data_IF_313137494237
#
_entry.id   IF_313137494237
#
_cell.length_a   1.000
_cell.length_b   1.000
_cell.length_c   1.000
_cell.angle_alpha   90.00
_cell.angle_beta   90.00
_cell.angle_gamma   90.00
#
_symmetry.space_group_name_H-M   'P 1'
#
loop_
_entity.id
_entity.type
_entity.pdbx_description
1 polymer ?
#
# COMPACT_ATOMS: atom_id res chain seq x y z
N UNK A 1 -4.15 71.19 9.89
CA UNK A 1 -4.52 69.88 10.62
C UNK A 1 -5.68 69.41 10.42
N UNK A 2 -4.90 67.98 9.52
CA UNK A 2 -5.91 67.03 9.24
C UNK A 2 -5.45 65.84 8.60
N UNK A 3 -5.16 64.94 9.60
CA UNK A 3 -4.68 63.54 9.57
C UNK A 3 -4.37 62.76 8.08
N UNK A 4 -3.04 61.96 7.84
CA UNK A 4 -3.46 60.76 7.24
C UNK A 4 -3.82 59.31 7.68
N UNK A 5 -4.20 58.64 6.39
CA UNK A 5 -5.18 57.45 6.50
C UNK A 5 -4.28 56.94 5.56
N UNK A 6 -3.58 55.83 5.82
CA UNK A 6 -3.26 54.43 6.06
C UNK A 6 -4.04 53.83 4.79
N UNK A 7 -3.56 53.26 3.75
CA UNK A 7 -4.45 51.99 2.91
C UNK A 7 -2.56 50.90 2.74
N UNK A 8 -2.59 50.08 3.96
CA UNK A 8 -1.75 49.09 4.37
C UNK A 8 -2.73 47.88 2.81
N UNK A 9 -2.05 47.79 1.74
CA UNK A 9 -2.07 46.20 1.36
C UNK A 9 -1.68 45.16 2.14
N UNK A 10 -2.41 44.39 1.98
CA UNK A 10 -1.83 43.19 3.08
C UNK A 10 -2.11 42.02 2.04
N UNK A 11 -1.40 41.82 1.02
CA UNK A 11 -1.27 40.72 0.40
C UNK A 11 -1.06 39.70 1.73
N UNK A 12 -1.76 38.70 1.84
CA UNK A 12 -1.67 37.42 2.41
C UNK A 12 -0.84 36.66 1.60
N UNK A 13 0.48 36.48 1.17
CA UNK A 13 0.35 35.20 0.39
C UNK A 13 1.01 33.96 1.37
N UNK A 14 0.07 33.11 1.38
CA UNK A 14 0.37 32.08 1.95
C UNK A 14 1.14 31.06 1.31
N UNK A 15 2.00 31.21 2.69
CA UNK A 15 3.03 30.34 2.74
C UNK A 15 2.66 29.25 2.63
N UNK A 16 3.65 28.70 1.60
CA UNK A 16 3.64 27.15 1.64
C UNK A 16 5.31 27.35 2.25
N UNK A 17 5.39 26.78 3.85
CA UNK A 17 6.50 26.72 4.35
C UNK A 17 7.04 25.15 3.83
N UNK A 18 7.54 24.63 2.63
CA UNK A 18 8.98 23.93 2.11
C UNK A 18 9.56 23.55 3.06
N UNK A 19 9.44 22.86 3.91
CA UNK A 19 10.39 22.49 4.64
C UNK A 19 11.66 21.63 3.58
N UNK A 20 12.56 22.44 4.10
CA UNK A 20 14.01 21.79 2.96
C UNK A 20 14.37 20.43 3.51
N UNK A 21 13.96 19.66 3.08
CA UNK A 21 14.31 18.11 2.42
C UNK A 21 15.06 17.94 1.20
N UNK A 22 15.79 17.73 0.93
CA UNK A 22 16.81 17.41 0.15
C UNK A 22 15.60 16.05 -0.65
N UNK A 23 15.33 16.81 -1.91
CA UNK A 23 14.42 15.89 -2.59
C UNK A 23 15.41 14.41 -2.84
N UNK A 24 14.66 13.50 -2.12
CA UNK A 24 14.96 12.41 -2.12
C UNK A 24 14.37 11.80 -3.81
N UNK A 25 15.46 10.32 -3.89
CA UNK A 25 14.76 9.76 -5.33
C UNK A 25 14.29 9.90 -7.00
N UNK A 26 14.99 11.08 -7.44
CA UNK A 26 14.86 11.08 -8.90
C UNK A 26 16.22 11.56 -9.40
N UNK A 27 16.75 11.55 -10.63
CA UNK A 27 17.84 12.13 -11.33
C UNK A 27 17.67 13.56 -11.68
N UNK A 28 17.82 14.82 -11.31
CA UNK A 28 18.04 15.70 -11.34
C UNK A 28 19.26 17.44 -11.95
N UNK A 29 18.73 18.09 -12.45
CA UNK A 29 19.73 18.71 -13.28
C UNK A 29 20.20 20.46 -12.01
N UNK A 30 21.43 20.58 -11.56
CA UNK A 30 21.46 21.82 -10.99
C UNK A 30 22.87 22.67 -11.47
N UNK A 31 22.71 23.90 -11.50
CA UNK A 31 23.95 25.06 -11.69
C UNK A 31 24.93 25.06 -10.85
N UNK A 32 25.95 24.42 -10.75
CA UNK A 32 27.26 24.81 -9.64
C UNK A 32 28.19 25.58 -10.18
N UNK A 33 28.66 26.15 -9.00
CA UNK A 33 30.30 27.09 -9.79
C UNK A 33 30.77 27.09 -8.24
N UNK A 34 32.47 27.55 -9.05
CA UNK A 34 33.44 27.83 -7.76
C UNK A 34 33.14 29.40 -7.83
N UNK A 35 32.90 30.07 -6.97
CA UNK A 35 32.48 31.31 -6.82
C UNK A 35 34.06 32.22 -5.82
N UNK A 36 34.62 32.90 -6.67
CA UNK A 36 35.95 33.83 -6.44
C UNK A 36 35.77 34.78 -6.78
N UNK A 37 34.28 35.74 -6.66
CA UNK A 37 33.72 36.97 -7.04
C UNK A 37 33.25 37.88 -5.78
N UNK A 38 33.71 39.26 -5.91
CA UNK A 38 33.38 40.12 -5.27
C UNK A 38 31.56 39.87 -5.06
N UNK A 39 31.00 40.19 -4.18
CA UNK A 39 29.55 40.47 -3.58
C UNK A 39 29.37 41.97 -3.70
N UNK A 40 28.55 42.23 -5.29
CA UNK A 40 27.86 43.85 -5.26
C UNK A 40 26.70 43.75 -5.11
N UNK A 41 26.14 44.79 -4.37
CA UNK A 41 24.58 45.09 -3.86
C UNK A 41 23.95 46.27 -4.40
N UNK A 42 23.30 46.78 -4.78
CA UNK A 42 22.20 48.02 -5.13
C UNK A 42 22.75 48.75 -3.89
N UNK A 43 23.00 50.09 -3.84
CA UNK A 43 22.68 51.00 -2.89
C UNK A 43 21.43 51.06 -2.28
N UNK A 44 20.68 50.94 -0.62
CA UNK A 44 19.67 51.52 -0.65
C UNK A 44 19.22 52.95 -1.55
N UNK A 45 19.89 53.86 -1.19
CA UNK A 45 19.43 55.43 -1.57
C UNK A 45 19.86 55.46 -3.04
N UNK A 46 20.82 55.06 -3.50
CA UNK A 46 20.98 54.75 -5.25
C UNK A 46 20.74 53.51 -5.69
N UNK A 47 20.28 53.15 -6.26
CA UNK A 47 20.04 51.94 -6.75
C UNK A 47 20.98 51.45 -7.86
N UNK A 48 20.89 52.53 -9.10
CA UNK A 48 22.26 52.62 -10.34
C UNK A 48 23.87 52.48 -9.49
N UNK A 49 23.76 52.43 -8.26
CA UNK A 49 25.24 52.25 -7.75
C UNK A 49 25.27 51.04 -7.33
N UNK A 50 26.38 50.27 -7.02
CA UNK A 50 26.70 48.82 -6.61
C UNK A 50 27.88 49.03 -5.61
N UNK A 51 27.41 48.79 -4.32
CA UNK A 51 28.76 48.36 -3.16
C UNK A 51 29.30 47.23 -3.25
N UNK A 52 30.26 47.03 -2.84
CA UNK A 52 31.19 46.08 -2.84
C UNK A 52 30.75 45.23 -1.62
N UNK A 53 30.57 44.50 -0.84
CA UNK A 53 30.06 44.07 0.39
C UNK A 53 31.22 42.97 0.44
N UNK A 54 31.87 42.31 0.25
CA UNK A 54 32.85 41.33 0.34
C UNK A 54 33.10 39.88 -0.97
N UNK A 55 33.70 39.44 -0.31
CA UNK A 55 34.70 38.52 -1.49
C UNK A 55 34.05 36.89 -1.34
N UNK A 56 33.50 36.67 -2.23
CA UNK A 56 32.32 35.28 -1.81
C UNK A 56 33.46 34.20 -2.51
N UNK A 57 33.80 33.25 -1.88
CA UNK A 57 34.63 32.39 -1.96
C UNK A 57 34.42 30.89 -1.62
N UNK A 58 33.25 30.37 -2.66
CA UNK A 58 32.51 28.92 -2.26
C UNK A 58 31.99 28.25 -3.16
N UNK A 59 32.53 26.95 -2.92
CA UNK A 59 31.33 25.85 -4.52
C UNK A 59 29.61 26.38 -4.26
N UNK A 60 28.95 26.46 -4.83
CA UNK A 60 27.79 26.98 -4.90
C UNK A 60 26.87 26.48 -6.13
N UNK A 61 25.46 25.66 -5.52
CA UNK A 61 24.69 25.51 -6.59
C UNK A 61 23.55 26.34 -6.17
N UNK A 62 23.06 26.81 -7.37
CA UNK A 62 21.63 27.14 -7.19
C UNK A 62 20.52 26.81 -6.66
N UNK A 63 20.06 25.24 -6.29
CA UNK A 63 19.23 25.15 -5.05
C UNK A 63 19.67 25.21 -4.01
N UNK A 64 20.96 25.65 -3.58
CA UNK A 64 21.60 25.62 -1.89
C UNK A 64 21.74 27.34 -1.89
N UNK A 65 21.79 28.18 -2.61
CA UNK A 65 21.41 29.93 -2.79
C UNK A 65 21.22 30.14 -1.28
N UNK A 66 19.55 29.72 -0.78
CA UNK A 66 19.35 30.19 0.25
C UNK A 66 20.24 30.05 1.49
N UNK A 67 20.44 28.58 1.47
CA UNK A 67 20.98 28.05 2.67
C UNK A 67 22.25 28.51 2.70
N UNK A 68 23.02 29.02 1.84
CA UNK A 68 24.25 29.34 1.83
C UNK A 68 24.14 31.35 2.31
N UNK A 69 23.03 31.88 2.42
CA UNK A 69 22.99 32.79 2.29
C UNK A 69 23.14 33.19 3.75
N UNK A 70 22.25 32.07 4.70
CA UNK A 70 22.45 31.89 6.32
C UNK A 70 23.75 31.76 6.79
N UNK A 71 24.40 31.15 6.13
CA UNK A 71 26.10 31.12 6.73
C UNK A 71 27.25 31.43 6.33
N UNK A 72 27.04 32.41 5.63
CA UNK A 72 28.71 33.19 4.73
C UNK A 72 28.15 34.87 5.31
N UNK A 73 29.30 35.25 5.86
CA UNK A 73 29.24 36.08 6.37
C UNK A 73 28.80 38.00 5.40
N UNK A 74 29.53 37.54 4.42
CA UNK A 74 29.25 38.75 3.19
C UNK A 74 27.82 38.62 2.56
N UNK A 75 27.28 37.19 2.35
CA UNK A 75 26.08 37.69 2.09
C UNK A 75 24.89 37.84 3.15
N UNK A 76 25.38 37.33 4.29
CA UNK A 76 24.46 38.40 5.33
C UNK A 76 24.32 39.65 5.31
N UNK A 77 25.58 40.29 5.55
CA UNK A 77 25.75 41.56 5.67
C UNK A 77 25.18 42.42 3.86
N UNK A 78 24.96 41.81 3.14
CA UNK A 78 24.47 42.17 1.83
C UNK A 78 22.69 41.70 2.10
N UNK A 79 22.00 41.19 2.84
CA UNK A 79 20.82 40.83 3.01
C UNK A 79 20.25 42.47 3.87
N UNK A 80 21.54 42.75 4.99
CA UNK A 80 21.29 43.29 6.00
C UNK A 80 21.17 45.03 5.02
N UNK A 81 21.97 44.81 4.05
CA UNK A 81 22.48 46.49 2.89
C UNK A 81 20.81 46.16 1.92
N UNK A 82 20.92 45.54 1.23
CA UNK A 82 19.86 45.54 -0.11
C UNK A 82 19.04 44.68 -0.01
N UNK A 83 18.63 43.79 0.56
CA UNK A 83 17.38 42.98 1.46
C UNK A 83 17.68 41.18 0.55
N UNK A 84 17.18 40.38 0.64
CA UNK A 84 17.56 38.89 0.89
C UNK A 84 17.23 38.47 -1.27
N UNK A 85 16.15 39.49 -1.96
CA UNK A 85 16.17 39.15 -3.08
C UNK A 85 17.05 39.48 -3.91
N UNK A 86 17.18 40.27 -3.51
CA UNK A 86 18.79 41.25 -4.36
C UNK A 86 20.01 40.41 -4.08
N UNK A 87 20.46 39.58 -3.19
CA UNK A 87 21.39 39.03 -2.71
C UNK A 87 21.34 37.44 -3.26
N UNK A 88 20.34 37.01 -3.10
CA UNK A 88 19.77 35.49 -4.06
C UNK A 88 20.19 36.00 -5.28
N UNK A 89 19.43 37.00 -6.51
CA UNK A 89 19.90 37.40 -7.39
C UNK A 89 20.78 37.70 -8.09
N UNK A 90 22.46 38.22 -6.90
CA UNK A 90 23.50 38.28 -7.47
C UNK A 90 24.03 37.38 -7.38
N UNK A 91 23.91 36.13 -6.06
CA UNK A 91 25.03 35.34 -6.19
C UNK A 91 24.24 34.31 -7.24
N UNK A 92 23.02 34.06 -7.61
CA UNK A 92 22.75 33.46 -8.64
C UNK A 92 23.14 33.60 -9.93
N UNK A 93 23.45 35.10 -10.20
CA UNK A 93 24.26 35.33 -11.58
C UNK A 93 25.64 35.25 -11.64
N UNK A 94 26.37 35.11 -10.40
CA UNK A 94 27.39 34.55 -10.11
C UNK A 94 27.98 33.59 -10.66
N UNK A 95 26.71 32.36 -10.02
CA UNK A 95 26.64 31.12 -10.54
C UNK A 95 26.60 30.72 -11.49
N UNK A 96 25.46 31.42 -12.69
CA UNK A 96 25.19 31.39 -13.79
C UNK A 96 26.35 31.51 -14.67
N UNK A 97 27.15 32.62 -13.98
CA UNK A 97 28.18 33.06 -14.89
C UNK A 97 29.41 32.57 -15.18
N UNK A 98 29.65 31.93 -13.91
CA UNK A 98 31.07 30.94 -13.97
C UNK A 98 30.77 29.36 -13.89
N UNK A 99 29.60 29.11 -13.57
CA UNK A 99 29.19 27.51 -13.65
C UNK A 99 28.75 26.98 -14.34
N UNK A 100 28.54 25.48 -14.42
CA UNK A 100 28.72 24.60 -15.43
C UNK A 100 26.88 23.79 -14.66
N UNK A 101 25.75 23.57 -16.04
CA UNK A 101 24.87 22.51 -15.51
C UNK A 101 25.43 21.64 -15.07
N UNK A 102 25.09 20.64 -14.23
CA UNK A 102 25.32 19.67 -13.37
C UNK A 102 24.38 18.53 -13.61
N UNK A 103 24.65 16.88 -14.36
CA UNK A 103 23.15 16.45 -14.39
C UNK A 103 23.73 15.60 -13.12
N UNK A 104 22.48 14.73 -12.45
CA UNK A 104 22.64 14.20 -10.83
C UNK A 104 22.08 13.27 -11.64
N UNK A 105 22.70 11.66 -10.98
CA UNK A 105 22.32 10.47 -11.76
C UNK A 105 21.53 10.22 -9.93
N UNK A 106 20.07 9.07 -10.15
CA UNK A 106 19.57 8.81 -9.40
C UNK A 106 20.22 8.43 -7.64
N UNK A 107 19.66 8.72 -6.38
CA UNK A 107 20.42 8.59 -5.30
C UNK A 107 21.80 9.26 -5.68
N UNK A 108 21.88 10.71 -6.38
CA UNK A 108 22.99 11.48 -5.91
C UNK A 108 22.54 12.62 -5.17
N UNK A 109 23.25 12.83 -4.25
CA UNK A 109 23.44 14.21 -3.83
C UNK A 109 23.76 15.35 -4.12
N UNK A 110 24.04 16.83 -4.46
CA UNK A 110 24.92 17.89 -5.08
C UNK A 110 25.75 18.01 -4.05
N UNK A 111 27.45 17.34 -4.40
CA UNK A 111 28.18 18.34 -3.12
C UNK A 111 29.42 18.96 -3.76
N UNK A 112 29.11 20.31 -3.79
CA UNK A 112 30.18 21.37 -5.01
C UNK A 112 31.49 21.17 -4.26
N UNK A 113 32.41 20.84 -5.11
CA UNK A 113 34.12 20.95 -4.56
C UNK A 113 34.54 22.15 -5.79
N UNK A 114 35.52 22.81 -5.00
CA UNK A 114 36.00 23.84 -5.92
C UNK A 114 36.74 23.45 -7.25
N UNK A 115 37.39 22.23 -7.21
CA UNK A 115 37.84 21.89 -8.35
C UNK A 115 36.88 20.98 -9.15
N UNK A 116 35.64 21.04 -8.81
CA UNK A 116 34.61 19.89 -8.98
C UNK A 116 33.52 20.27 -8.98
N UNK A 117 32.95 21.74 -9.33
CA UNK A 117 30.93 22.02 -9.43
C UNK A 117 30.44 21.41 -9.38
N UNK A 118 30.00 19.93 -10.08
CA UNK A 118 28.97 19.20 -10.55
C UNK A 118 29.58 17.42 -9.61
N UNK A 119 30.37 17.62 -8.59
CA UNK A 119 30.72 16.38 -7.85
C UNK A 119 29.48 16.14 -7.36
N UNK A 120 29.42 14.77 -6.89
CA UNK A 120 28.04 14.57 -5.62
C UNK A 120 28.40 13.21 -4.85
N UNK A 121 28.20 12.83 -4.19
CA UNK A 121 27.75 12.19 -3.51
C UNK A 121 26.73 11.48 -3.14
N UNK A 122 26.66 9.90 -3.06
CA UNK A 122 25.66 8.97 -3.45
C UNK A 122 24.72 8.64 -1.74
N UNK A 123 23.59 9.10 -2.02
CA UNK A 123 22.45 8.78 -0.97
C UNK A 123 22.32 7.19 -0.66
N UNK A 124 21.54 6.87 0.48
CA UNK A 124 21.12 5.63 0.37
C UNK A 124 21.71 4.22 0.25
N UNK A 125 23.05 4.26 0.90
CA UNK A 125 23.75 3.04 0.48
C UNK A 125 24.07 2.94 -0.56
N UNK A 126 23.92 3.69 -2.10
CA UNK A 126 24.13 3.37 -3.10
C UNK A 126 26.15 3.61 -2.86
N UNK A 127 26.62 3.00 -4.27
CA UNK A 127 27.87 3.67 -4.09
C UNK A 127 28.18 4.12 -5.51
N UNK A 128 29.33 5.07 -5.27
CA UNK A 128 29.69 6.02 -6.67
C UNK A 128 30.13 5.08 -7.66
N UNK A 129 30.15 4.89 -8.92
CA UNK A 129 30.51 4.20 -9.95
C UNK A 129 31.08 5.07 -11.34
N UNK A 130 31.77 4.85 -12.10
CA UNK A 130 33.01 4.17 -12.00
C UNK A 130 33.89 5.01 -10.21
N UNK A 131 34.76 4.16 -10.22
CA UNK A 131 35.86 4.49 -8.81
C UNK A 131 36.41 6.49 -9.04
N UNK A 132 36.77 6.30 -9.79
CA UNK A 132 37.25 7.42 -10.52
C UNK A 132 36.36 8.33 -11.26
N UNK A 133 36.06 9.47 -11.24
CA UNK A 133 35.02 9.79 -11.63
C UNK A 133 33.70 9.41 -12.13
N UNK A 134 32.85 9.38 -10.52
CA UNK A 134 31.96 8.65 -10.97
C UNK A 134 30.62 9.54 -11.65
N UNK A 135 29.95 8.75 -12.51
CA UNK A 135 28.49 9.18 -13.17
C UNK A 135 27.30 8.58 -12.71
N UNK A 136 27.86 7.75 -11.77
CA UNK A 136 26.40 7.08 -11.24
C UNK A 136 26.44 6.79 -10.27
N UNK A 137 25.04 6.11 -9.16
CA UNK A 137 25.24 5.47 -8.06
C UNK A 137 24.51 4.28 -8.31
N UNK A 138 25.76 3.25 -7.89
CA UNK A 138 25.19 1.51 -8.22
C UNK A 138 24.75 0.88 -6.85
N UNK A 139 23.46 -0.08 -6.84
CA UNK A 139 23.62 -1.40 -5.86
C UNK A 139 24.40 -2.40 -6.40
N UNK A 140 25.50 -2.46 -6.46
CA UNK A 140 26.57 -3.97 -6.96
C UNK A 140 26.64 -4.73 -6.01
N UNK A 141 26.60 -5.95 -6.51
CA UNK A 141 27.02 -6.88 -5.36
C UNK A 141 28.08 -7.10 -4.65
N UNK A 142 28.04 -7.16 -3.34
CA UNK A 142 27.21 -8.16 -2.71
C UNK A 142 25.55 -7.55 -2.11
N UNK A 143 25.60 -6.50 -2.75
CA UNK A 143 24.37 -5.50 -1.78
C UNK A 143 23.13 -5.57 -2.74
N UNK A 144 22.27 -5.49 -2.41
CA UNK A 144 20.70 -5.05 -3.60
C UNK A 144 19.96 -4.27 -2.63
N UNK A 145 19.21 -3.51 -3.49
CA UNK A 145 18.02 -2.67 -3.61
C UNK A 145 16.67 -3.18 -2.97
N UNK A 146 16.81 -2.80 -2.13
CA UNK A 146 15.30 -2.84 -0.98
C UNK A 146 14.59 -1.41 -1.04
N UNK A 147 13.36 -1.06 -1.50
CA UNK A 147 12.86 0.09 -0.92
C UNK A 147 13.26 1.38 -1.38
N UNK A 148 14.52 1.62 -2.19
CA UNK A 148 14.70 2.34 -2.61
C UNK A 148 15.94 2.87 -1.39
N UNK A 149 16.59 1.84 -1.02
CA UNK A 149 17.69 2.01 -0.41
C UNK A 149 19.28 0.71 -0.70
N UNK A 150 20.15 0.82 -0.78
CA UNK A 150 21.00 -0.04 -1.07
C UNK A 150 22.05 -0.45 0.09
N UNK A 151 21.82 -2.06 -0.04
CA UNK A 151 22.13 -2.51 1.15
C UNK A 151 22.00 -4.25 1.39
N UNK A 152 22.76 -4.87 1.96
CA UNK A 152 22.68 -6.25 2.53
C UNK A 152 21.48 -6.77 3.13
N UNK A 153 20.59 -6.91 2.30
CA UNK A 153 19.25 -7.83 2.63
C UNK A 153 19.39 -9.07 2.48
N UNK A 154 18.22 -9.77 3.96
CA UNK A 154 18.27 -11.12 3.62
C UNK A 154 16.94 -11.62 2.77
N UNK A 155 16.17 -10.66 2.91
CA UNK A 155 14.94 -10.54 1.98
C UNK A 155 14.15 -8.99 1.43
N UNK A 156 13.81 -8.39 0.95
CA UNK A 156 12.84 -7.27 0.75
C UNK A 156 11.87 -7.74 0.54
N UNK A 157 10.66 -6.97 2.00
CA UNK A 157 9.56 -7.11 2.08
C UNK A 157 8.76 -6.10 1.25
N UNK A 158 8.28 -6.49 0.15
CA UNK A 158 7.31 -5.14 -0.57
C UNK A 158 6.47 -4.94 0.24
N UNK A 159 6.50 -3.71 0.49
CA UNK A 159 4.98 -3.21 1.18
C UNK A 159 3.86 -3.08 0.33
N UNK A 160 3.86 -3.89 -0.53
CA UNK A 160 2.30 -4.31 -0.85
C UNK A 160 1.99 -5.25 -0.43
N UNK A 161 0.99 -5.70 0.40
CA UNK A 161 0.20 -6.91 0.91
C UNK A 161 0.03 -7.68 -0.46
N UNK A 162 0.52 -8.90 -0.23
CA UNK A 162 0.26 -9.86 -0.90
C UNK A 162 -0.87 -10.36 -1.13
N UNK A 163 -1.63 -9.66 -2.22
CA UNK A 163 -3.05 -10.23 -1.92
C UNK A 163 -2.52 -12.19 -1.88
N UNK A 164 -3.00 -12.99 -0.63
CA UNK A 164 -3.06 -13.93 -0.73
C UNK A 164 -3.29 -14.92 -1.71
N UNK A 165 -2.43 -15.37 -2.86
CA UNK A 165 -2.91 -15.73 -4.27
C UNK A 165 -3.92 -16.51 -3.75
N UNK A 166 -5.25 -15.84 -5.09
CA UNK A 166 -6.21 -16.71 -4.87
C UNK A 166 -5.99 -18.19 -4.92
N UNK A 167 -6.75 -18.57 -3.70
CA UNK A 167 -7.30 -20.36 -3.61
C UNK A 167 -7.56 -20.93 -4.80
N UNK A 168 -7.70 -20.42 -5.91
CA UNK A 168 -7.99 -20.79 -7.33
C UNK A 168 -6.86 -21.47 -7.44
N UNK A 169 -5.88 -21.62 -7.49
CA UNK A 169 -4.94 -22.44 -8.18
C UNK A 169 -4.37 -23.86 -7.24
N UNK A 170 -5.07 -23.42 -5.83
CA UNK A 170 -4.50 -24.69 -4.83
C UNK A 170 -5.27 -26.04 -4.45
N UNK A 171 -6.97 -25.61 -5.63
CA UNK A 171 -8.21 -26.09 -4.80
C UNK A 171 -8.27 -27.08 -6.15
N UNK A 172 -7.47 -27.77 -6.36
CA UNK A 172 -7.91 -28.30 -7.93
C UNK A 172 -8.41 -30.11 -7.13
N UNK A 173 -9.70 -30.05 -7.36
CA UNK A 173 -10.11 -31.12 -7.32
C UNK A 173 -10.31 -32.36 -8.42
N UNK A 174 -10.28 -33.38 -8.55
CA UNK A 174 -10.78 -34.10 -9.71
C UNK A 174 -12.15 -33.19 -10.68
N UNK A 175 -11.48 -33.65 -11.84
CA UNK A 175 -13.37 -33.54 -12.51
C UNK A 175 -14.52 -33.55 -11.99
N UNK A 176 -15.16 -32.77 -11.87
CA UNK A 176 -16.88 -33.45 -11.10
C UNK A 176 -16.38 -33.43 -9.93
N UNK A 177 -15.66 -33.08 -9.47
CA UNK A 177 -15.96 -33.24 -7.91
C UNK A 177 -15.28 -31.19 -7.18
N UNK A 178 -15.89 -31.16 -6.28
CA UNK A 178 -16.07 -29.61 -5.99
C UNK A 178 -15.44 -29.71 -4.50
N UNK A 179 -14.40 -28.62 -4.27
CA UNK A 179 -13.59 -28.30 -3.18
C UNK A 179 -14.49 -27.52 -1.47
N UNK A 180 -14.94 -28.62 -0.66
CA UNK A 180 -15.55 -28.14 0.16
C UNK A 180 -14.83 -28.20 1.36
N UNK A 181 -15.21 -27.36 2.26
CA UNK A 181 -14.71 -26.69 3.80
C UNK A 181 -15.10 -28.08 5.07
N UNK A 182 -14.22 -28.99 5.49
CA UNK A 182 -14.09 -29.41 6.81
C UNK A 182 -14.68 -28.99 7.66
N UNK A 183 -15.68 -29.88 8.75
CA UNK A 183 -16.73 -29.21 10.10
C UNK A 183 -15.23 -29.24 10.96
N UNK A 184 -14.89 -28.51 11.84
CA UNK A 184 -14.63 -28.51 13.31
C UNK A 184 -12.97 -28.09 12.91
N UNK A 185 -12.44 -27.73 11.70
CA UNK A 185 -10.97 -27.43 11.36
C UNK A 185 -11.21 -26.00 10.84
N UNK A 186 -9.97 -25.69 10.20
CA UNK A 186 -9.48 -24.18 9.62
C UNK A 186 -10.30 -23.80 8.39
N UNK A 187 -10.92 -22.17 8.16
CA UNK A 187 -11.14 -21.88 6.87
C UNK A 187 -10.33 -22.33 5.97
N UNK A 188 -9.22 -23.34 5.84
CA UNK A 188 -8.17 -23.45 5.08
C UNK A 188 -7.89 -24.75 4.23
N UNK A 189 -8.47 -25.77 5.33
CA UNK A 189 -8.62 -27.18 5.23
C UNK A 189 -10.03 -27.08 4.69
N UNK A 190 -9.80 -28.34 3.11
CA UNK A 190 -10.81 -28.68 2.33
C UNK A 190 -10.73 -30.20 1.83
N UNK A 191 -11.60 -30.61 1.49
CA UNK A 191 -11.67 -31.97 1.13
C UNK A 191 -12.59 -32.17 -0.86
N UNK A 192 -12.23 -33.11 -1.30
CA UNK A 192 -13.15 -33.08 -2.45
C UNK A 192 -14.32 -33.50 -2.16
N UNK A 193 -15.58 -33.23 -2.39
CA UNK A 193 -16.84 -33.93 -2.61
C UNK A 193 -17.91 -34.36 -4.02
N UNK A 194 -18.11 -34.69 -4.17
CA UNK A 194 -19.24 -35.17 -5.29
C UNK A 194 -20.39 -34.50 -5.08
N UNK A 195 -20.22 -33.50 -4.93
CA UNK A 195 -22.03 -32.52 -4.77
C UNK A 195 -22.82 -32.86 -5.68
N UNK A 196 -22.67 -33.77 -6.48
CA UNK A 196 -23.95 -34.23 -7.52
C UNK A 196 -24.48 -35.60 -6.71
N UNK A 197 -23.60 -36.70 -5.88
CA UNK A 197 -24.21 -38.05 -5.44
C UNK A 197 -23.62 -37.85 -3.65
N UNK A 198 -23.19 -36.95 -3.24
CA UNK A 198 -23.20 -37.19 -1.94
C UNK A 198 -24.20 -36.53 -0.97
N UNK A 199 -24.60 -37.28 0.06
CA UNK A 199 -25.81 -37.35 0.99
C UNK A 199 -25.71 -35.95 1.93
N UNK A 200 -24.39 -35.46 2.59
CA UNK A 200 -24.07 -34.44 3.84
C UNK A 200 -23.63 -33.05 2.81
N UNK A 201 -23.79 -33.43 1.38
CA UNK A 201 -23.24 -31.83 0.88
C UNK A 201 -23.86 -32.16 -0.86
N UNK A 202 -24.87 -32.23 -0.64
CA UNK A 202 -25.92 -32.87 -2.21
C UNK A 202 -26.29 -31.28 -2.71
N UNK A 203 -25.98 -31.06 -3.40
CA UNK A 203 -26.57 -29.61 -4.53
C UNK A 203 -25.06 -28.62 -4.83
N UNK A 204 -24.15 -29.08 -3.48
CA UNK A 204 -23.35 -28.16 -3.41
C UNK A 204 -22.35 -27.84 -1.85
N UNK A 205 -21.50 -27.56 -1.38
CA UNK A 205 -20.96 -27.27 -0.69
C UNK A 205 -21.46 -27.19 0.40
N UNK A 206 -22.10 -27.68 1.69
CA UNK A 206 -22.56 -27.13 3.30
C UNK A 206 -21.50 -26.35 4.02
N UNK A 207 -20.58 -26.79 3.90
CA UNK A 207 -19.13 -25.03 4.22
C UNK A 207 -19.00 -24.76 2.84
N UNK A 208 -18.95 -23.87 2.36
CA UNK A 208 -18.31 -23.33 1.31
C UNK A 208 -16.84 -22.55 1.56
N UNK A 209 -16.21 -22.26 0.78
CA UNK A 209 -14.97 -22.24 0.68
C UNK A 209 -15.08 -20.49 0.92
N UNK A 210 -13.87 -19.65 1.14
CA UNK A 210 -13.56 -18.13 1.38
C UNK A 210 -13.79 -17.89 -0.24
N UNK A 211 -14.57 -17.28 -0.67
CA UNK A 211 -14.18 -16.14 -2.25
C UNK A 211 -14.63 -17.37 -3.11
N UNK A 212 -15.54 -18.50 -3.26
CA UNK A 212 -16.22 -18.99 -3.62
C UNK A 212 -18.01 -19.00 -3.77
N UNK A 213 -18.69 -18.62 -4.89
CA UNK A 213 -19.87 -18.64 -4.91
C UNK A 213 -20.39 -19.56 -5.53
N UNK A 214 -21.00 -20.74 -5.21
CA UNK A 214 -21.65 -21.61 -5.83
C UNK A 214 -22.76 -21.79 -4.99
N UNK A 215 -23.56 -22.96 -5.51
CA UNK A 215 -24.89 -23.00 -4.70
C UNK A 215 -24.78 -23.92 -3.56
N UNK A 216 -25.89 -23.29 -2.42
CA UNK A 216 -25.35 -24.07 -0.76
C UNK A 216 -25.98 -25.70 -0.82
N UNK A 217 -25.25 -26.12 -0.58
CA UNK A 217 -25.21 -27.36 -0.55
C UNK A 217 -26.23 -27.78 0.89
N UNK A 218 -27.20 -29.10 1.04
CA UNK A 218 -27.71 -29.36 1.86
C UNK A 218 -27.88 -30.93 2.26
N UNK A 219 -27.53 -31.31 3.83
CA UNK A 219 -27.20 -32.62 3.96
C UNK A 219 -29.09 -33.16 3.90
N UNK A 220 -29.01 -33.73 3.05
CA UNK A 220 -30.45 -34.96 2.96
C UNK A 220 -30.61 -36.00 4.21
N UNK A 221 -29.66 -36.16 5.17
CA UNK A 221 -30.48 -36.86 6.03
C UNK A 221 -30.60 -36.41 7.21
N UNK A 222 -30.23 -34.84 7.59
CA UNK A 222 -31.12 -34.17 8.31
C UNK A 222 -32.69 -33.27 8.19
N UNK A 223 -33.18 -34.02 6.98
CA UNK A 223 -34.30 -33.63 6.42
C UNK A 223 -35.12 -34.20 7.05
N UNK A 224 -36.44 -33.49 7.99
CA UNK A 224 -37.46 -34.40 8.71
C UNK A 224 -37.86 -35.34 8.17
N UNK A 225 -38.46 -36.52 9.65
CA UNK A 225 -39.10 -37.03 9.24
C UNK A 225 -38.71 -38.48 7.91
N UNK A 226 -37.33 -38.32 7.43
CA UNK A 226 -36.76 -39.29 6.22
C UNK A 226 -36.25 -40.32 7.42
N UNK A 227 -36.65 -41.30 6.61
CA UNK A 227 -35.73 -42.26 6.69
C UNK A 227 -34.78 -43.38 5.93
N UNK A 228 -35.49 -42.71 4.73
CA UNK A 228 -34.08 -43.24 3.43
C UNK A 228 -34.02 -41.91 2.33
N UNK A 229 -33.18 -41.92 2.23
CA UNK A 229 -32.70 -40.76 1.31
C UNK A 229 -31.67 -41.30 0.36
N UNK A 230 -31.38 -40.57 -0.72
CA UNK A 230 -30.07 -40.37 -1.56
C UNK A 230 -30.04 -39.47 -2.01
N UNK A 231 -28.93 -38.26 -2.52
CA UNK A 231 -28.65 -37.35 -3.29
C UNK A 231 -28.32 -37.89 -4.58
N UNK A 232 -29.37 -36.91 -5.56
CA UNK A 232 -29.43 -37.30 -6.97
C UNK A 232 -29.25 -36.33 -7.88
N UNK A 233 -28.28 -36.23 -8.68
CA UNK A 233 -28.29 -35.04 -9.71
C UNK A 233 -28.17 -33.56 -8.42
N UNK A 234 -27.37 -33.52 -7.42
CA UNK A 234 -27.31 -32.71 -6.88
C UNK A 234 -28.62 -32.19 -6.18
N UNK A 235 -29.84 -33.18 -6.09
CA UNK A 235 -31.40 -32.48 -5.20
C UNK A 235 -31.60 -34.26 -4.14
N UNK A 236 -32.20 -33.50 -3.10
CA UNK A 236 -32.28 -34.50 -2.20
C UNK A 236 -33.51 -35.77 -2.96
N UNK A 237 -33.54 -36.59 -2.88
CA UNK A 237 -35.18 -37.78 -3.31
C UNK A 237 -35.13 -38.58 -2.33
N UNK A 238 -36.56 -38.34 -1.98
CA UNK A 238 -36.80 -38.99 -0.49
C UNK A 238 -37.05 -40.10 -1.00
N UNK A 239 -37.31 -41.49 -0.24
CA UNK A 239 -37.67 -43.01 -0.79
C UNK A 239 -38.56 -43.84 0.42
N UNK A 240 -38.29 -43.02 1.54
CA UNK A 240 -39.13 -43.87 2.46
C UNK A 240 -38.92 -42.48 3.72
N UNK A 241 -40.34 -41.94 3.96
CA UNK A 241 -40.59 -41.56 5.25
C UNK A 241 -40.82 -42.54 6.80
N UNK A 242 -40.27 -41.66 8.04
CA UNK A 242 -40.86 -42.78 9.27
C UNK A 242 -41.79 -42.65 9.65
N UNK A 243 -42.16 -43.53 10.37
CA UNK A 243 -43.82 -43.45 11.23
C UNK A 243 -44.16 -42.15 11.53
N UNK A 244 -45.28 -41.59 11.22
CA UNK A 244 -45.98 -40.73 11.53
C UNK A 244 -45.85 -39.26 9.99
N UNK A 245 -45.26 -39.66 9.16
CA UNK A 245 -44.66 -39.15 8.27
C UNK A 245 -45.57 -39.49 6.89
N UNK A 246 -45.79 -39.14 5.71
CA UNK A 246 -45.96 -38.99 4.30
C UNK A 246 -44.88 -38.52 3.40
N UNK A 247 -44.90 -38.94 2.08
CA UNK A 247 -43.38 -38.53 1.15
C UNK A 247 -44.56 -37.64 0.49
N UNK A 248 -44.06 -36.42 0.35
CA UNK A 248 -44.71 -35.30 -0.77
C UNK A 248 -44.43 -35.98 -2.01
N UNK A 249 -45.55 -35.51 -2.96
CA UNK A 249 -45.19 -35.76 -4.30
C UNK A 249 -44.33 -35.19 -5.04
N UNK A 250 -43.80 -34.18 -4.63
CA UNK A 250 -42.02 -34.23 -5.13
C UNK A 250 -41.14 -34.70 -4.74
N UNK A 251 -41.29 -35.96 -4.06
CA UNK A 251 -40.04 -36.86 -3.36
C UNK A 251 -39.37 -35.87 -2.25
N UNK A 252 -39.03 -34.67 -2.21
CA UNK A 252 -38.29 -34.15 -1.75
C UNK A 252 -38.01 -33.50 -0.12
N UNK A 253 -39.08 -34.19 0.42
CA UNK A 253 -39.37 -34.18 1.71
C UNK A 253 -40.45 -34.99 2.31
N UNK A 254 -40.41 -35.30 4.15
CA UNK A 254 -41.17 -36.39 4.62
C UNK A 254 -42.33 -35.03 5.24
N UNK A 255 -43.92 -35.32 4.95
CA UNK A 255 -45.03 -34.24 5.64
C UNK A 255 -45.63 -34.72 6.57
N UNK A 256 -45.03 -34.81 7.90
CA UNK A 256 -46.44 -35.00 9.39
C UNK A 256 -47.27 -35.03 8.68
N UNK A 257 -47.79 -36.11 9.21
CA UNK A 257 -49.29 -36.28 9.05
C UNK A 257 -49.42 -37.01 10.55
N UNK A 258 -50.27 -36.11 11.34
CA UNK A 258 -51.23 -36.31 12.89
C UNK A 258 -52.27 -37.95 12.91
N UNK A 259 -52.53 -37.83 12.25
CA UNK A 259 -53.32 -39.43 11.68
C UNK A 259 -52.65 -40.80 11.40
N UNK A 260 -51.25 -40.64 10.87
CA UNK A 260 -50.41 -41.91 11.41
C UNK A 260 -49.22 -41.29 12.33
N UNK A 261 -49.45 -40.88 13.32
CA UNK A 261 -48.36 -40.64 14.49
C UNK A 261 -48.86 -41.47 15.25
N UNK A 262 -47.44 -42.61 15.75
CA UNK A 262 -47.73 -43.71 16.63
C UNK A 262 -47.99 -43.66 17.71
N UNK A 263 -47.79 -41.87 18.33
CA UNK A 263 -48.26 -41.20 19.99
C UNK A 263 -49.47 -41.34 19.86
N UNK A 264 -50.13 -40.32 19.15
CA UNK A 264 -51.95 -40.21 18.90
C UNK A 264 -52.34 -41.20 18.32
N UNK A 265 -51.88 -42.56 17.73
CA UNK A 265 -52.40 -43.63 17.63
C UNK A 265 -52.74 -44.51 18.66
N UNK A 266 -51.71 -44.42 19.70
CA UNK A 266 -51.61 -45.03 20.83
C UNK A 266 -52.32 -44.46 21.71
N UNK A 267 -52.54 -43.88 21.74
CA UNK A 267 -53.13 -42.86 22.80
C UNK A 267 -54.64 -43.19 22.34
N UNK A 268 -55.32 -43.26 21.24
CA UNK A 268 -56.47 -43.41 20.60
C UNK A 268 -56.74 -45.06 21.20
N UNK A 269 -55.89 -46.24 21.26
CA UNK A 269 -56.33 -47.35 21.61
C UNK A 269 -55.57 -47.70 23.47
N UNK A 270 -55.46 -46.72 23.70
CA UNK A 270 -55.28 -46.81 25.12
C UNK A 270 -54.30 -47.35 25.51
N UNK A 271 -53.37 -47.66 24.64
CA UNK A 271 -51.80 -48.13 24.35
C UNK A 271 -50.57 -47.64 25.16
N UNK A 272 -51.35 -46.28 25.85
CA UNK A 272 -50.23 -45.51 26.20
C UNK A 272 -48.89 -46.26 27.16
N UNK A 273 -47.43 -46.08 26.79
CA UNK A 273 -46.27 -46.58 27.51
C UNK A 273 -46.33 -46.66 29.07
N UNK A 274 -46.83 -47.12 29.85
CA UNK A 274 -46.79 -47.35 31.62
C UNK A 274 -45.36 -47.58 31.30
N UNK A 275 -44.17 -46.65 32.09
CA UNK A 275 -42.96 -46.70 32.17
C UNK A 275 -42.96 -47.77 33.36
N UNK A 276 -42.63 -48.97 33.17
CA UNK A 276 -41.81 -49.87 34.16
C UNK A 276 -41.32 -49.22 35.20
N UNK A 277 -41.47 -48.91 36.24
CA UNK A 277 -41.09 -48.51 37.41
C UNK A 277 -39.87 -49.31 37.86
N UNK A 278 -38.43 -48.29 38.12
CA UNK A 278 -37.63 -49.08 38.14
C UNK A 278 -37.48 -49.19 39.88
N UNK A 279 -37.94 -50.36 40.72
CA UNK A 279 -37.79 -50.22 41.75
C UNK A 279 -36.42 -50.89 42.27
#
# INVERSE_FOLDING_TARGET
>A
MRLMKSFVNAAMIAGLAWVGGAAAGGAYSDTCANVNAELKVPQPLFPKNLIGVGIIKACICLDNVDSFIGTNAAAIAGVALAGKSYVVTAIGTMIKSAGHVCSYPNHAVATCKSSAPCYFDCSDGYQPYPASNPTQCVCNKPYSECNGKCGIYQGCPSGKPHYRRDLSKSLLCPVGMEACGIWGRSARTWECIDTVNDLESCGGCTIPLPGRNGPEGQDCTALPGVSDVSCMKGRCVVHKCMAGYDLAATKEECLYNEDKDPKVLAAQYGLEHIPLGRD
#
